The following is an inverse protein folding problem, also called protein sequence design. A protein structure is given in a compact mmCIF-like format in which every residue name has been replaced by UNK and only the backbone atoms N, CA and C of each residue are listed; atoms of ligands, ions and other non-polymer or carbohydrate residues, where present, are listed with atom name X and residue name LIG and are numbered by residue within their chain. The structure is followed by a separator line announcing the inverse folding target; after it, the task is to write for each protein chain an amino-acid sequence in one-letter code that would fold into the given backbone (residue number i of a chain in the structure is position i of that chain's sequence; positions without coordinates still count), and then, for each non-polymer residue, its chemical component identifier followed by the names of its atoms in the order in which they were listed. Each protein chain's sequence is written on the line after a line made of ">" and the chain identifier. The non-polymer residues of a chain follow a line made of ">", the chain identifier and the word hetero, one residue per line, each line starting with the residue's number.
data_IF_301702943747
#
_entry.id   IF_301702943747
#
_cell.length_a   1.000
_cell.length_b   1.000
_cell.length_c   1.000
_cell.angle_alpha   90.00
_cell.angle_beta   90.00
_cell.angle_gamma   90.00
#
_symmetry.space_group_name_H-M   'P 1'
#
loop_
_entity.id
_entity.type
_entity.pdbx_description
1 polymer ?
#
# COMPACT_ATOMS: atom_id res chain seq x y z
N UNK A 1 -8.48 -11.71 -29.89
CA UNK A 1 -7.81 -10.28 -28.80
C UNK A 1 -6.90 -11.61 -28.06
N UNK A 2 -5.56 -10.71 -27.85
CA UNK A 2 -4.74 -12.01 -27.22
C UNK A 2 -5.16 -11.33 -26.04
N UNK A 3 -5.28 -12.63 -25.30
CA UNK A 3 -6.15 -12.97 -23.92
C UNK A 3 -4.68 -12.45 -23.24
N UNK A 4 -3.15 -12.15 -23.33
CA UNK A 4 -2.47 -12.33 -22.30
C UNK A 4 -2.68 -11.89 -20.98
N UNK A 5 -2.26 -12.89 -20.15
CA UNK A 5 -2.21 -12.65 -18.74
C UNK A 5 -1.97 -11.39 -18.07
N UNK A 6 -1.97 -10.18 -17.36
CA UNK A 6 -1.30 -9.24 -16.61
C UNK A 6 0.30 -9.49 -16.39
N UNK A 7 1.34 -8.70 -16.87
CA UNK A 7 2.58 -9.48 -16.29
C UNK A 7 2.69 -9.13 -14.50
N UNK A 8 2.83 -9.93 -13.75
CA UNK A 8 3.01 -9.86 -12.41
C UNK A 8 3.24 -8.20 -12.10
N UNK A 9 4.56 -7.89 -12.50
CA UNK A 9 4.79 -6.23 -12.08
C UNK A 9 3.07 -5.45 -12.46
N UNK A 10 2.13 -5.76 -13.34
CA UNK A 10 1.40 -4.88 -13.35
C UNK A 10 0.02 -5.30 -12.59
N UNK A 11 0.06 -6.73 -11.86
CA UNK A 11 -0.18 -7.27 -10.99
C UNK A 11 -0.41 -6.70 -9.52
N UNK A 12 0.12 -6.32 -9.68
CA UNK A 12 1.02 -6.15 -7.99
C UNK A 12 0.84 -4.46 -7.88
N UNK A 13 1.01 -3.69 -9.29
CA UNK A 13 0.35 -2.38 -9.48
C UNK A 13 -1.06 -2.06 -9.33
N UNK A 14 -1.81 -3.15 -10.06
CA UNK A 14 -3.46 -3.01 -9.64
C UNK A 14 -3.90 -3.55 -8.11
N UNK A 15 -2.60 -4.35 -7.53
CA UNK A 15 -3.30 -4.06 -6.02
C UNK A 15 -2.70 -3.29 -5.26
N UNK A 16 -2.03 -2.66 -5.41
CA UNK A 16 -1.73 -1.59 -4.68
C UNK A 16 -2.89 -0.29 -4.90
N UNK A 17 -2.93 -0.20 -6.36
CA UNK A 17 -4.09 0.95 -6.51
C UNK A 17 -5.60 0.49 -5.73
N UNK A 18 -5.85 -0.52 -6.14
CA UNK A 18 -6.88 -1.11 -5.52
C UNK A 18 -7.25 -1.19 -3.83
N UNK A 19 -5.60 -1.19 -3.35
CA UNK A 19 -6.09 -1.42 -1.85
C UNK A 19 -5.99 0.28 -1.52
N UNK A 20 -5.27 0.82 -2.20
CA UNK A 20 -5.71 2.68 -1.94
C UNK A 20 -6.84 3.25 -1.95
N UNK A 21 -7.37 2.88 -2.90
CA UNK A 21 -9.08 3.01 -3.49
C UNK A 21 -9.86 2.53 -2.70
N UNK A 22 -9.38 1.41 -1.67
CA UNK A 22 -9.97 1.07 -0.24
C UNK A 22 -9.95 1.73 1.03
N UNK A 23 -8.67 2.06 0.98
CA UNK A 23 -8.28 3.30 2.38
C UNK A 23 -9.14 4.40 1.82
N UNK A 24 -9.33 5.43 0.56
CA UNK A 24 -9.48 6.89 0.31
C UNK A 24 -11.35 6.05 0.84
N UNK A 25 -11.84 5.49 0.37
CA UNK A 25 -13.15 5.47 -0.07
C UNK A 25 -13.75 4.90 1.84
N UNK A 26 -13.20 4.76 2.98
CA UNK A 26 -13.24 4.58 4.24
C UNK A 26 -13.03 6.03 4.71
N UNK A 27 -12.46 6.95 4.31
CA UNK A 27 -12.23 8.19 5.17
C UNK A 27 -12.96 8.64 4.20
N UNK A 28 -13.78 8.79 2.81
CA UNK A 28 -14.62 9.29 2.78
C UNK A 28 -15.97 9.22 2.76
N UNK A 29 -16.40 8.05 3.16
CA UNK A 29 -17.70 7.42 4.02
C UNK A 29 -17.86 8.27 5.07
N UNK A 30 -16.57 8.68 6.08
CA UNK A 30 -16.62 9.16 6.85
C UNK A 30 -16.18 10.79 6.83
N UNK A 31 -16.32 11.20 5.84
CA UNK A 31 -15.99 12.20 5.64
C UNK A 31 -14.76 12.84 6.04
N UNK A 32 -13.68 12.20 6.56
CA UNK A 32 -12.50 12.67 6.64
C UNK A 32 -11.32 12.93 5.67
N UNK A 33 -10.09 13.35 6.04
CA UNK A 33 -8.81 13.40 5.29
C UNK A 33 -7.62 12.17 5.57
N UNK A 34 -7.22 11.71 5.21
CA UNK A 34 -6.10 10.88 5.54
C UNK A 34 -4.98 11.39 5.86
N UNK A 35 -4.54 11.01 7.07
CA UNK A 35 -3.44 11.75 7.74
C UNK A 35 -1.88 12.24 6.67
N UNK A 36 -1.67 13.35 7.04
CA UNK A 36 -0.31 13.75 6.26
C UNK A 36 0.93 13.41 7.36
N UNK A 37 2.10 13.03 6.72
CA UNK A 37 3.32 13.02 7.26
C UNK A 37 3.85 14.03 8.11
N UNK A 38 3.32 15.27 8.04
CA UNK A 38 3.87 16.97 8.40
C UNK A 38 3.07 17.21 9.84
N UNK A 39 1.49 16.83 9.36
CA UNK A 39 0.79 17.03 10.77
C UNK A 39 1.39 16.29 12.15
N UNK A 40 1.24 17.01 12.97
CA UNK A 40 1.56 16.47 14.21
C UNK A 40 1.10 15.44 14.85
N UNK A 41 0.72 13.87 14.89
CA UNK A 41 0.19 13.58 15.34
C UNK A 41 -0.64 13.25 16.69
N UNK A 42 -2.03 13.73 16.28
CA UNK A 42 -3.29 13.47 17.59
C UNK A 42 -3.86 12.59 17.46
N UNK A 43 -3.26 10.92 18.51
CA UNK A 43 -4.24 10.45 18.79
C UNK A 43 -5.76 10.24 18.78
N UNK A 44 -6.46 11.38 19.41
CA UNK A 44 -7.31 11.17 19.88
C UNK A 44 -8.27 11.60 18.20
N UNK A 45 -7.37 12.22 17.68
CA UNK A 45 -8.13 13.02 16.60
C UNK A 45 -8.78 11.91 15.45
N UNK A 46 -9.80 12.29 14.49
CA UNK A 46 -11.26 11.48 13.62
C UNK A 46 -10.31 10.54 12.63
N UNK A 47 -9.32 11.18 12.19
CA UNK A 47 -8.95 10.90 11.35
C UNK A 47 -7.54 9.80 11.75
N UNK A 48 -6.57 10.03 12.83
CA UNK A 48 -6.09 8.83 13.34
C UNK A 48 -7.01 7.62 13.82
N UNK A 49 -8.03 8.25 14.13
CA UNK A 49 -8.57 7.31 14.64
C UNK A 49 -9.32 6.21 13.79
N UNK A 50 -9.45 7.03 12.37
CA UNK A 50 -9.90 6.23 11.69
C UNK A 50 -9.19 5.66 10.30
N UNK A 51 -7.45 5.85 10.88
CA UNK A 51 -6.56 5.38 10.33
C UNK A 51 -6.22 4.21 10.30
N UNK A 52 -6.43 3.89 12.01
CA UNK A 52 -6.40 2.60 13.11
C UNK A 52 -7.60 1.54 12.76
N UNK A 53 -8.80 1.90 12.10
CA UNK A 53 -9.47 1.39 11.30
C UNK A 53 -8.96 0.11 10.76
N UNK A 54 -9.78 -1.48 11.12
CA UNK A 54 -9.06 -2.53 10.97
C UNK A 54 -9.22 -2.56 9.31
N UNK A 55 -10.24 -1.96 8.74
CA UNK A 55 -10.71 -2.03 7.45
C UNK A 55 -9.33 -1.05 6.41
N UNK A 56 -8.76 -0.55 7.25
CA UNK A 56 -7.56 0.47 6.95
C UNK A 56 -6.36 0.05 7.41
N UNK A 57 -6.52 -0.47 8.31
CA UNK A 57 -4.99 -1.31 8.38
C UNK A 57 -4.33 -2.74 7.77
N UNK A 58 -6.01 -3.41 7.29
CA UNK A 58 -5.65 -4.70 6.33
C UNK A 58 -5.11 -4.05 4.85
N UNK A 59 -6.03 -3.18 4.33
CA UNK A 59 -5.70 -2.45 3.06
C UNK A 59 -3.83 -2.07 3.18
N UNK A 60 -3.61 -1.18 4.18
CA UNK A 60 -2.27 -1.17 4.51
C UNK A 60 -1.53 -1.52 3.90
N UNK A 61 -1.86 -3.01 4.97
CA UNK A 61 -0.70 -4.55 5.39
C UNK A 61 -0.70 -4.74 3.52
N UNK A 62 -1.75 -4.96 2.59
CA UNK A 62 -2.09 -5.36 1.35
C UNK A 62 -1.28 -4.19 0.48
N UNK A 63 -0.74 -2.82 0.68
CA UNK A 63 -0.14 -2.49 0.02
C UNK A 63 0.87 -2.40 0.01
N UNK A 64 1.32 -2.22 1.38
CA UNK A 64 2.75 -2.09 1.81
C UNK A 64 3.63 -3.53 1.44
N UNK A 65 2.70 -4.59 1.31
CA UNK A 65 3.00 -6.01 0.74
C UNK A 65 3.47 -6.23 -0.56
N UNK A 66 2.89 -5.69 -1.09
CA UNK A 66 2.69 -5.41 -2.91
C UNK A 66 3.65 -5.03 -3.33
N UNK A 67 3.91 -3.08 -2.72
CA UNK A 67 5.00 -2.45 -3.13
C UNK A 67 6.54 -3.36 -2.18
N UNK A 68 6.63 -3.76 -1.77
CA UNK A 68 7.84 -4.35 -1.13
C UNK A 68 8.08 -5.57 -2.45
N UNK A 69 7.28 -6.47 -2.88
CA UNK A 69 7.41 -7.38 -3.69
C UNK A 69 7.69 -6.73 -4.98
N UNK A 70 7.18 -5.71 -5.50
CA UNK A 70 6.94 -5.08 -6.74
C UNK A 70 8.82 -4.56 -6.88
N UNK A 71 9.17 -3.97 -5.69
CA UNK A 71 10.52 -3.38 -5.44
C UNK A 71 11.68 -4.16 -5.64
N UNK A 72 11.38 -5.62 -4.79
CA UNK A 72 12.03 -6.73 -5.06
C UNK A 72 12.16 -7.26 -6.15
N UNK A 73 10.87 -6.95 -7.10
CA UNK A 73 11.22 -7.39 -8.67
C UNK A 73 11.67 -6.88 -9.63
N UNK A 74 11.64 -5.81 -9.44
CA UNK A 74 12.49 -4.34 -10.38
C UNK A 74 13.93 -4.73 -10.13
N UNK A 75 14.61 -4.79 -8.97
CA UNK A 75 15.95 -5.22 -8.64
C UNK A 75 16.18 -6.39 -9.88
N UNK A 76 17.40 -5.98 -10.35
CA UNK A 76 18.31 -7.23 -10.59
C UNK A 76 18.35 -8.38 -9.92
N UNK A 77 17.85 -9.84 -9.75
CA UNK A 77 18.28 -10.62 -9.10
C UNK A 77 19.38 -10.54 -8.32
N UNK A 78 20.62 -10.15 -8.95
CA UNK A 78 21.57 -10.16 -7.77
C UNK A 78 21.76 -9.15 -6.97
N UNK A 79 21.16 -7.72 -7.22
CA UNK A 79 21.32 -6.72 -6.15
C UNK A 79 20.40 -6.88 -5.79
N UNK A 80 18.86 -8.01 -5.46
CA UNK A 80 17.83 -7.85 -4.82
C UNK A 80 18.50 -9.01 -3.52
N UNK A 81 19.32 -10.16 -4.50
CA UNK A 81 20.00 -10.88 -3.01
C UNK A 81 20.73 -10.49 -2.04
N UNK A 82 21.65 -9.74 -2.42
CA UNK A 82 22.57 -8.97 -2.19
C UNK A 82 22.46 -7.71 -1.06
N UNK A 83 21.39 -7.28 -1.15
CA UNK A 83 20.74 -6.02 -0.23
C UNK A 83 19.70 -7.50 0.72
N UNK A 84 19.30 -8.12 0.63
CA UNK A 84 18.83 -9.22 1.61
C UNK A 84 19.68 -9.69 2.53
N UNK A 85 20.98 -10.23 1.97
CA UNK A 85 21.97 -10.31 2.71
C UNK A 85 23.50 -9.84 3.77
N UNK A 86 22.98 -8.23 3.34
CA UNK A 86 23.38 -7.38 4.44
C UNK A 86 22.51 -6.42 5.60
N UNK A 87 20.73 -6.93 5.62
CA UNK A 87 19.98 -6.39 6.00
C UNK A 87 20.27 -7.28 7.60
#
# INVERSE_FOLDING_TARGET
>A
MSTKKPSPLRQLADLISASVDKIDAIFEEKGLEYPDLFTPIDPTSASEVAARDPGVLQAAAFAIAACSQLGAMLHAPAIALNQLALS
#
